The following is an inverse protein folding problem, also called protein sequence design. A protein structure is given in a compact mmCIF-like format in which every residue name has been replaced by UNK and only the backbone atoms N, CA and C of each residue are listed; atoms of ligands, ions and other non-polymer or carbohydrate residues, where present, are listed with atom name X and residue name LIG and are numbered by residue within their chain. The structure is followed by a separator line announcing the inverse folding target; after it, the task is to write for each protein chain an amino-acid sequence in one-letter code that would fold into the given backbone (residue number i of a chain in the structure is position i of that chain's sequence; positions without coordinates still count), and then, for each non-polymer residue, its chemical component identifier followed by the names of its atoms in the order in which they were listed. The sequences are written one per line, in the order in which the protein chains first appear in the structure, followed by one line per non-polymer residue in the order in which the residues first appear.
data_IF_032531046699
#
_entry.id   IF_032531046699
#
_cell.length_a   1.000
_cell.length_b   1.000
_cell.length_c   1.000
_cell.angle_alpha   90.00
_cell.angle_beta   90.00
_cell.angle_gamma   90.00
#
_symmetry.space_group_name_H-M   'P 1'
#
loop_
_entity.id
_entity.type
_entity.pdbx_description
1 polymer ?
#
# COMPACT_ATOMS: atom_id res chain seq x y z
N UNK A 1 -19.70 -6.97 1.43
CA UNK A 1 -18.65 -6.23 0.37
C UNK A 1 -17.51 -6.42 0.54
N UNK A 2 -16.26 -6.69 -0.40
CA UNK A 2 -14.98 -6.45 -0.02
C UNK A 2 -14.02 -5.71 1.12
N UNK A 3 -15.22 -4.21 1.05
CA UNK A 3 -14.99 -3.14 2.12
C UNK A 3 -16.16 -3.07 2.80
N UNK A 4 -15.80 -3.55 3.88
CA UNK A 4 -16.76 -3.72 5.20
C UNK A 4 -16.09 -2.15 6.15
N UNK A 5 -16.39 -1.10 5.80
CA UNK A 5 -16.48 0.18 6.43
C UNK A 5 -16.46 0.10 7.85
N UNK A 6 -15.74 0.18 8.66
CA UNK A 6 -15.78 0.24 9.96
C UNK A 6 -15.04 1.64 10.49
N UNK A 7 -15.87 2.20 10.55
CA UNK A 7 -15.40 3.64 11.14
C UNK A 7 -14.76 3.98 12.09
N UNK A 8 -14.07 3.39 12.57
CA UNK A 8 -13.38 3.43 13.81
C UNK A 8 -12.03 4.06 14.51
N UNK A 9 -12.47 5.37 15.34
CA UNK A 9 -11.86 6.06 16.07
C UNK A 9 -10.24 6.13 16.04
N UNK A 10 -9.59 7.03 15.22
CA UNK A 10 -8.28 7.22 15.77
C UNK A 10 -7.91 5.93 14.56
N UNK A 11 -6.93 6.70 12.92
CA UNK A 11 -6.99 6.49 12.14
C UNK A 11 -5.30 5.52 12.26
N UNK A 12 -5.48 4.67 12.45
CA UNK A 12 -4.43 3.15 12.92
C UNK A 12 -2.82 3.99 11.81
N UNK A 13 -3.14 4.19 10.47
CA UNK A 13 -2.63 5.11 9.35
C UNK A 13 -1.66 6.19 9.69
N UNK A 14 -2.62 7.06 10.54
CA UNK A 14 -2.45 8.32 11.10
C UNK A 14 -0.95 8.01 11.99
N UNK A 15 -0.95 6.99 13.15
CA UNK A 15 0.05 6.71 14.06
C UNK A 15 0.95 6.09 13.41
N UNK A 16 0.59 5.29 12.15
CA UNK A 16 2.18 4.94 11.51
C UNK A 16 2.48 5.99 10.91
N UNK A 17 2.05 7.09 10.29
CA UNK A 17 2.54 8.04 9.60
C UNK A 17 3.25 8.95 10.70
N UNK A 18 2.93 9.44 11.92
CA UNK A 18 3.89 9.89 12.94
C UNK A 18 4.84 9.67 13.83
N UNK A 19 5.05 8.41 12.78
CA UNK A 19 6.61 7.87 13.46
C UNK A 19 7.97 7.93 12.28
N UNK A 20 8.76 8.58 13.34
CA UNK A 20 9.94 9.25 12.13
C UNK A 20 10.44 8.30 11.31
N UNK A 21 10.32 7.38 10.96
CA UNK A 21 10.98 6.24 9.63
C UNK A 21 10.00 5.44 9.50
N UNK A 22 8.94 5.84 9.26
CA UNK A 22 7.50 5.24 8.43
C UNK A 22 7.57 4.66 7.36
N UNK A 23 7.59 3.53 7.02
CA UNK A 23 7.85 3.04 5.27
C UNK A 23 7.08 2.93 4.58
N UNK A 24 6.75 3.22 3.40
CA UNK A 24 5.75 3.10 2.26
C UNK A 24 5.03 1.70 2.32
N UNK A 25 5.88 0.43 2.54
CA UNK A 25 5.32 -0.96 2.91
C UNK A 25 5.13 -1.07 4.00
N UNK A 26 5.25 -0.34 5.54
CA UNK A 26 4.00 -0.25 6.90
C UNK A 26 3.37 -0.03 6.38
N UNK A 27 2.96 0.92 5.74
CA UNK A 27 1.95 1.70 5.16
C UNK A 27 0.78 0.90 3.82
N UNK A 28 1.47 0.23 3.31
CA UNK A 28 0.86 -0.93 2.01
C UNK A 28 0.30 -2.04 2.40
N UNK A 29 0.47 -2.34 3.99
CA UNK A 29 0.37 -3.64 5.21
C UNK A 29 -0.82 -3.29 5.33
N UNK A 30 -0.91 -2.30 5.75
CA UNK A 30 -2.43 -1.93 6.50
C UNK A 30 -3.59 -1.68 5.76
N UNK A 31 -4.58 -3.06 6.14
CA UNK A 31 -5.87 -3.31 5.63
C UNK A 31 -6.94 -2.00 5.33
N UNK A 32 -6.58 -0.99 6.16
CA UNK A 32 -7.27 0.33 5.73
C UNK A 32 -6.88 1.41 5.10
N UNK A 33 -5.88 1.17 4.47
CA UNK A 33 -4.99 1.80 3.10
C UNK A 33 -6.11 2.66 2.37
N UNK A 34 -6.14 1.80 2.18
CA UNK A 34 -7.31 2.27 0.78
C UNK A 34 -8.83 3.25 1.05
N UNK A 35 -9.10 2.71 1.86
CA UNK A 35 -9.97 3.57 2.80
C UNK A 35 -9.65 4.69 3.28
N UNK A 36 -8.32 5.21 4.13
CA UNK A 36 -8.00 6.32 4.02
C UNK A 36 -7.65 7.44 3.27
N UNK A 37 -6.85 6.73 1.89
CA UNK A 37 -6.55 7.07 0.74
C UNK A 37 -8.23 7.94 0.16
N UNK A 38 -9.44 7.14 0.38
CA UNK A 38 -10.76 7.36 -0.09
C UNK A 38 -11.25 8.73 0.82
N UNK A 39 -10.74 8.64 1.94
CA UNK A 39 -11.84 9.55 2.85
C UNK A 39 -10.48 10.37 3.07
N UNK A 40 -10.19 10.89 1.98
CA UNK A 40 -8.88 12.07 1.39
C UNK A 40 -7.80 12.53 2.66
N UNK A 41 -7.38 11.72 3.58
CA UNK A 41 -6.61 11.73 4.97
C UNK A 41 -5.43 12.44 4.24
N UNK A 42 -5.01 13.58 4.54
CA UNK A 42 -4.21 14.54 4.09
C UNK A 42 -3.08 14.03 4.51
N UNK A 43 -2.46 13.68 5.54
CA UNK A 43 -1.55 13.07 5.99
C UNK A 43 -1.13 12.03 5.18
N UNK A 44 -1.70 10.98 4.85
CA UNK A 44 -1.47 10.16 3.95
C UNK A 44 -1.31 10.52 2.68
N UNK A 45 -2.42 11.14 2.09
CA UNK A 45 -2.19 11.80 0.74
C UNK A 45 -0.91 12.31 0.35
N UNK A 46 -0.37 13.18 1.39
CA UNK A 46 1.42 14.10 1.30
C UNK A 46 1.88 13.19 1.54
N UNK A 47 2.56 12.21 2.28
CA UNK A 47 3.33 11.05 2.31
C UNK A 47 3.15 10.28 1.17
N UNK A 48 1.95 9.60 0.42
CA UNK A 48 2.40 8.97 -1.14
C UNK A 48 2.67 9.80 -2.43
N UNK A 49 2.36 11.20 -1.95
CA UNK A 49 2.77 12.44 -2.93
C UNK A 49 4.08 12.56 -2.82
N UNK A 50 4.85 11.82 -2.25
CA UNK A 50 6.39 12.28 -1.89
C UNK A 50 6.95 11.60 -3.57
N UNK A 51 8.13 12.16 -3.97
CA UNK A 51 8.63 11.49 -5.00
C UNK A 51 9.49 9.99 -4.79
N UNK A 52 10.03 10.08 -3.71
CA UNK A 52 10.51 8.54 -3.15
C UNK A 52 9.31 7.71 -3.15
N UNK A 53 8.12 8.02 -2.54
CA UNK A 53 7.20 6.92 -1.98
C UNK A 53 6.44 7.27 -3.76
N UNK A 54 6.36 7.59 -4.42
CA UNK A 54 5.71 7.73 -5.81
C UNK A 54 6.77 6.52 -6.90
N UNK A 55 7.56 6.76 -6.90
CA UNK A 55 8.48 5.86 -7.40
C UNK A 55 8.81 4.67 -6.77
N UNK A 56 8.53 4.39 -5.55
CA UNK A 56 8.45 3.09 -4.84
C UNK A 56 7.13 2.82 -4.82
N UNK A 57 5.96 2.96 -4.85
CA UNK A 57 4.63 2.60 -5.41
C UNK A 57 4.85 1.95 -7.24
N UNK A 58 4.91 2.84 -7.94
CA UNK A 58 5.58 2.22 -9.21
C UNK A 58 6.42 1.25 -9.46
N UNK A 59 7.22 0.66 -8.12
CA UNK A 59 8.12 -0.06 -8.62
C UNK A 59 7.06 -1.04 -8.21
N UNK A 60 6.50 -1.30 -6.91
CA UNK A 60 6.03 -2.42 -6.44
C UNK A 60 4.75 -2.81 -7.39
N UNK A 61 4.50 -1.95 -8.64
CA UNK A 61 2.71 -2.29 -9.59
C UNK A 61 3.71 -3.01 -10.05
N UNK A 62 5.16 -2.62 -10.98
CA UNK A 62 5.50 -2.60 -12.53
C UNK A 62 7.00 -3.62 -12.56
N UNK A 63 7.52 -3.55 -11.05
CA UNK A 63 8.68 -4.84 -11.01
C UNK A 63 7.96 -6.17 -11.26
N UNK A 64 8.46 -6.56 -12.24
CA UNK A 64 8.50 -8.09 -12.05
C UNK A 64 8.49 -8.74 -11.28
N UNK A 65 8.17 -10.07 -10.08
CA UNK A 65 8.78 -10.63 -9.43
C UNK A 65 9.69 -10.77 -9.56
N UNK A 66 11.06 -10.96 -8.91
CA UNK A 66 12.36 -11.07 -8.96
C UNK A 66 12.40 -12.39 -9.07
N UNK A 67 13.16 -12.94 -10.47
CA UNK A 67 13.50 -14.30 -10.51
C UNK A 67 13.76 -15.45 -9.68
N UNK A 68 14.20 -15.15 -8.72
CA UNK A 68 14.31 -15.86 -7.41
C UNK A 68 13.30 -16.23 -6.65
N UNK A 69 11.89 -15.51 -7.11
CA UNK A 69 10.83 -16.01 -6.52
C UNK A 69 10.10 -17.15 -7.03
N UNK A 70 10.57 -18.25 -6.07
CA UNK A 70 9.86 -19.45 -6.37
C UNK A 70 8.90 -19.83 -8.08
N UNK A 71 9.30 -20.21 -8.94
CA UNK A 71 8.15 -20.40 -10.03
C UNK A 71 6.87 -21.29 -9.94
N UNK A 72 6.38 -21.03 -8.71
CA UNK A 72 4.99 -21.92 -8.37
C UNK A 72 3.99 -20.12 -8.87
N UNK A 73 4.25 -19.65 -8.84
CA UNK A 73 3.18 -18.40 -9.39
C UNK A 73 3.46 -17.79 -10.73
N UNK A 74 4.37 -18.29 -11.10
CA UNK A 74 3.97 -18.12 -13.02
C UNK A 74 2.82 -19.03 -13.45
N UNK A 75 2.09 -19.96 -12.83
CA UNK A 75 1.11 -20.66 -13.63
C UNK A 75 -0.20 -20.15 -14.45
N UNK A 76 -0.70 -18.91 -13.59
CA UNK A 76 -1.81 -18.33 -13.93
C UNK A 76 -2.02 -17.52 -14.88
N UNK A 77 -1.12 -17.11 -15.60
CA UNK A 77 -1.68 -15.61 -16.80
C UNK A 77 -1.14 -16.48 -18.48
N UNK A 78 -0.64 -17.82 -18.38
CA UNK A 78 -0.51 -18.13 -19.71
C UNK A 78 -1.28 -19.07 -20.32
N UNK A 79 -2.48 -19.40 -19.88
CA UNK A 79 -3.62 -20.38 -20.27
C UNK A 79 -4.93 -19.88 -20.07
N UNK A 80 -5.68 -19.16 -20.76
CA UNK A 80 -7.22 -18.31 -21.01
C UNK A 80 -7.55 -17.47 -20.32
#
# INVERSE_FOLDING_TARGET
MFWKFDLNTTSHVDKLLDKEHVTLQELMDEDDILQECKAQNQKLLDFLCRQQCMEELVNLITQDPPLDMEEKVRFKSATD
#
